data_IF_044570722945
#
_entry.id   IF_044570722945
#
_cell.length_a   1.000
_cell.length_b   1.000
_cell.length_c   1.000
_cell.angle_alpha   90.00
_cell.angle_beta   90.00
_cell.angle_gamma   90.00
#
_symmetry.space_group_name_H-M   'P 1'
#
loop_
_entity.id
_entity.type
_entity.pdbx_description
1 polymer ?
#
# COMPACT_ATOMS: atom_id res chain seq x y z
N UNK A 1 2.19 12.01 -32.26
CA UNK A 1 1.93 11.05 -30.95
C UNK A 1 1.38 11.93 -29.35
N UNK A 2 1.30 11.37 -28.08
CA UNK A 2 0.16 12.11 -27.33
C UNK A 2 1.18 13.05 -26.65
N UNK A 3 2.37 12.89 -26.58
CA UNK A 3 3.27 13.32 -25.63
C UNK A 3 2.55 13.84 -24.23
N UNK A 4 2.51 12.90 -23.44
CA UNK A 4 1.97 13.07 -22.72
C UNK A 4 2.93 13.62 -21.35
N UNK A 5 2.46 14.30 -19.97
CA UNK A 5 3.15 15.31 -19.18
C UNK A 5 3.43 14.17 -18.28
N UNK A 6 2.66 13.12 -18.07
CA UNK A 6 2.80 12.18 -16.99
C UNK A 6 1.72 10.99 -17.15
N UNK A 7 2.90 9.77 -16.67
CA UNK A 7 2.63 8.87 -17.44
C UNK A 7 1.33 7.91 -15.88
N UNK A 8 0.03 7.54 -15.90
CA UNK A 8 -0.44 7.44 -14.35
C UNK A 8 -0.96 5.77 -14.55
N UNK A 9 -0.19 5.31 -13.89
CA UNK A 9 -0.23 3.37 -14.08
C UNK A 9 -1.35 3.91 -12.61
N UNK A 10 -2.46 2.31 -13.30
CA UNK A 10 -3.34 2.07 -12.86
C UNK A 10 -3.35 0.40 -12.74
N UNK A 11 -2.08 -0.48 -12.96
CA UNK A 11 -1.78 -1.49 -12.79
C UNK A 11 -0.68 -2.27 -11.77
N UNK A 12 -0.97 -3.50 -11.90
CA UNK A 12 -0.56 -4.21 -10.51
C UNK A 12 1.24 -4.47 -10.73
N UNK A 13 1.67 -4.66 -9.19
CA UNK A 13 3.54 -4.28 -9.51
C UNK A 13 3.83 -5.33 -10.64
N UNK A 14 3.73 -6.51 -11.30
CA UNK A 14 4.39 -6.63 -12.34
C UNK A 14 4.22 -6.03 -13.54
N UNK A 15 3.33 -5.61 -14.28
CA UNK A 15 3.30 -4.24 -15.28
C UNK A 15 3.57 -3.12 -14.79
N UNK A 16 3.19 -2.64 -13.64
CA UNK A 16 4.20 -1.52 -13.18
C UNK A 16 5.59 -1.58 -13.46
N UNK A 17 6.64 -2.81 -13.08
CA UNK A 17 7.16 -2.76 -12.77
C UNK A 17 8.15 -3.24 -14.38
N UNK A 18 7.33 -3.43 -15.75
CA UNK A 18 7.46 -3.74 -16.82
C UNK A 18 7.38 -1.93 -17.16
N UNK A 19 6.31 -1.21 -16.95
CA UNK A 19 6.23 -0.31 -17.60
C UNK A 19 7.57 0.42 -17.21
N UNK A 20 7.84 0.80 -16.16
CA UNK A 20 8.74 1.52 -15.28
C UNK A 20 10.15 1.61 -16.26
N UNK A 21 10.68 0.30 -16.52
CA UNK A 21 11.61 -0.13 -16.37
C UNK A 21 11.56 0.06 -18.55
N UNK A 22 10.52 -0.13 -18.79
CA UNK A 22 10.39 0.53 -20.33
C UNK A 22 10.25 1.78 -20.83
N UNK A 23 9.38 2.55 -20.25
CA UNK A 23 9.71 4.15 -19.93
C UNK A 23 11.34 4.51 -19.83
N UNK A 24 11.92 3.66 -18.81
CA UNK A 24 13.53 4.06 -18.74
C UNK A 24 14.61 4.19 -20.26
N UNK A 25 14.39 2.65 -20.79
CA UNK A 25 14.72 1.80 -21.87
C UNK A 25 14.64 3.22 -22.75
N UNK A 26 13.55 3.67 -22.78
CA UNK A 26 12.73 4.72 -24.05
C UNK A 26 13.15 5.81 -23.71
N UNK A 27 13.81 6.21 -22.92
CA UNK A 27 14.65 8.06 -22.22
C UNK A 27 12.95 8.36 -22.04
N UNK A 28 12.16 7.90 -21.52
CA UNK A 28 10.83 8.52 -20.76
C UNK A 28 11.83 9.50 -19.10
N UNK A 29 11.87 10.52 -19.40
CA UNK A 29 12.26 11.28 -18.01
C UNK A 29 11.41 12.50 -17.70
N UNK A 30 9.72 11.95 -17.81
CA UNK A 30 8.99 12.83 -17.12
C UNK A 30 8.54 12.01 -15.58
N UNK A 31 7.91 12.34 -14.84
CA UNK A 31 7.06 11.87 -13.98
C UNK A 31 5.93 10.24 -14.69
N UNK A 32 6.09 9.60 -13.42
CA UNK A 32 5.79 8.31 -13.53
C UNK A 32 4.75 8.11 -11.85
N UNK A 33 3.48 7.95 -12.08
CA UNK A 33 2.74 7.99 -10.74
C UNK A 33 1.95 6.40 -10.89
N UNK A 34 2.30 5.97 -9.81
CA UNK A 34 1.36 4.57 -9.50
C UNK A 34 0.13 5.17 -8.18
N UNK A 35 -0.66 5.11 -9.51
CA UNK A 35 -2.26 5.56 -8.46
C UNK A 35 -2.32 4.82 -7.71
N UNK A 36 -2.60 3.91 -8.03
CA UNK A 36 -2.84 2.33 -6.56
C UNK A 36 -1.18 1.51 -6.15
N UNK A 37 -1.21 1.86 -5.15
CA UNK A 37 0.18 1.39 -4.25
C UNK A 37 -0.29 -0.20 -4.18
N UNK A 38 0.55 -0.67 -5.97
CA UNK A 38 -0.61 -2.67 -6.53
C UNK A 38 1.34 -3.29 -5.81
N UNK A 39 2.18 -2.52 -4.73
CA UNK A 39 3.51 -3.13 -4.42
C UNK A 39 2.94 -3.79 -2.93
N UNK A 40 3.50 -4.84 -2.21
CA UNK A 40 3.71 -5.23 -1.32
C UNK A 40 4.36 -5.56 -0.67
N UNK A 41 6.28 -4.87 -1.50
CA UNK A 41 7.50 -4.44 -1.41
C UNK A 41 7.93 -3.62 -2.53
N UNK A 42 8.23 -2.14 -2.04
CA UNK A 42 8.87 -1.60 -2.52
C UNK A 42 10.52 -1.95 -3.38
N UNK A 43 10.91 -2.64 -2.54
CA UNK A 43 12.83 -3.01 -2.69
C UNK A 43 12.24 -4.19 -3.63
N UNK A 44 11.45 -5.06 -3.56
CA UNK A 44 11.41 -5.81 -4.82
C UNK A 44 10.99 -5.68 -6.00
N UNK A 45 9.93 -4.54 -5.71
CA UNK A 45 9.74 -3.46 -7.13
C UNK A 45 10.72 -2.75 -7.81
N UNK A 46 11.69 -2.07 -7.14
CA UNK A 46 13.20 -1.90 -7.42
C UNK A 46 13.69 -2.77 -7.51
N UNK A 47 14.31 -3.52 -7.62
CA UNK A 47 14.64 -5.09 -7.48
C UNK A 47 14.23 -5.49 -9.55
N UNK A 48 13.03 -5.57 -9.19
CA UNK A 48 12.41 -5.81 -10.64
C UNK A 48 12.35 -5.24 -11.77
N UNK A 49 12.75 -3.81 -11.57
CA UNK A 49 13.12 -2.91 -12.37
C UNK A 49 14.56 -3.26 -12.92
N UNK A 50 15.36 -3.56 -11.70
CA UNK A 50 16.91 -3.58 -12.28
C UNK A 50 17.63 -2.07 -12.17
N UNK A 51 16.83 -1.15 -12.57
CA UNK A 51 17.51 0.26 -11.98
C UNK A 51 16.82 1.09 -11.40
N UNK A 52 17.74 1.65 -9.96
CA UNK A 52 17.51 2.17 -9.50
C UNK A 52 16.88 3.96 -9.70
N UNK A 53 17.34 4.53 -10.64
CA UNK A 53 17.45 5.88 -11.32
C UNK A 53 16.55 5.76 -12.15
N UNK A 54 15.68 4.61 -12.35
CA UNK A 54 14.12 4.19 -12.66
C UNK A 54 12.77 5.08 -11.72
N UNK A 55 13.79 4.95 -11.00
CA UNK A 55 12.52 6.15 -9.59
C UNK A 55 12.87 6.73 -9.45
N UNK A 56 13.53 7.79 -9.59
CA UNK A 56 14.08 9.11 -9.22
C UNK A 56 12.83 10.36 -9.93
N UNK A 57 12.01 9.68 -10.88
CA UNK A 57 10.88 10.41 -11.09
C UNK A 57 9.32 9.88 -11.47
N UNK A 58 9.28 8.22 -10.27
CA UNK A 58 8.53 7.34 -9.87
C UNK A 58 7.55 8.30 -8.64
N UNK A 59 6.42 8.24 -8.36
CA UNK A 59 5.56 8.22 -6.87
C UNK A 59 4.80 7.19 -7.02
N UNK A 60 4.67 7.36 -5.78
CA UNK A 60 3.57 6.52 -5.34
C UNK A 60 2.33 6.84 -4.75
N UNK A 61 1.22 7.03 -5.41
CA UNK A 61 0.05 7.15 -4.23
C UNK A 61 -0.19 6.47 -3.05
N UNK A 62 -0.43 7.02 -2.02
CA UNK A 62 -0.60 6.30 -0.70
C UNK A 62 -1.87 6.96 0.24
N UNK A 63 -2.31 6.15 1.06
CA UNK A 63 -3.75 6.73 1.39
C UNK A 63 -3.78 6.57 2.96
N UNK A 64 -2.33 5.93 3.29
CA UNK A 64 -1.84 5.69 4.98
C UNK A 64 -1.31 7.17 5.47
N UNK A 65 -1.45 7.47 6.81
CA UNK A 65 -0.77 8.20 6.99
C UNK A 65 0.50 9.23 7.38
N UNK A 66 1.01 8.04 6.75
CA UNK A 66 2.81 8.29 6.24
C UNK A 66 3.48 6.88 5.61
N UNK A 67 4.20 7.23 5.50
CA UNK A 67 4.72 6.01 4.43
C UNK A 67 5.11 4.86 5.24
N UNK A 68 5.29 3.47 4.94
CA UNK A 68 5.27 2.20 5.28
C UNK A 68 6.45 2.65 6.25
N UNK A 69 6.74 1.87 7.77
CA UNK A 69 7.78 2.05 8.78
C UNK A 69 8.01 3.64 9.15
N UNK A 70 6.81 4.85 8.52
CA UNK A 70 6.71 6.24 9.18
C UNK A 70 6.57 6.19 10.53
N UNK A 71 7.19 7.11 11.04
CA UNK A 71 6.86 7.69 12.70
C UNK A 71 4.98 7.98 13.12
N UNK A 72 4.56 8.02 12.18
CA UNK A 72 2.95 8.25 12.03
C UNK A 72 2.53 6.85 12.42
N UNK A 73 2.81 5.64 11.64
CA UNK A 73 2.71 4.41 11.84
C UNK A 73 3.45 3.74 12.70
N UNK A 74 4.18 4.41 13.60
CA UNK A 74 5.22 2.96 14.65
C UNK A 74 4.11 2.45 15.10
N UNK A 75 3.16 2.89 15.79
CA UNK A 75 1.74 2.41 16.97
C UNK A 75 1.12 1.24 16.01
N UNK A 76 1.35 1.21 14.75
CA UNK A 76 0.57 -0.08 13.72
C UNK A 76 1.79 -1.05 14.18
N UNK A 77 2.89 -0.69 13.64
CA UNK A 77 4.17 -1.43 13.66
C UNK A 77 4.63 -2.26 15.01
N UNK A 78 4.15 -1.74 16.01
CA UNK A 78 4.81 -1.75 17.51
C UNK A 78 3.42 -2.76 17.96
N UNK A 79 2.09 -2.74 17.39
CA UNK A 79 0.71 -3.55 17.58
C UNK A 79 1.25 -4.36 16.99
N UNK A 80 1.55 -5.20 15.56
CA UNK A 80 1.66 -6.14 14.79
C UNK A 80 3.15 -7.08 15.65
N UNK A 81 4.04 -6.53 15.69
CA UNK A 81 5.30 -7.25 16.48
C UNK A 81 4.65 -8.06 17.94
N UNK A 82 4.06 -6.79 18.35
CA UNK A 82 3.13 -7.60 20.02
C UNK A 82 1.98 -8.66 19.29
N UNK A 83 1.41 -8.85 18.98
CA UNK A 83 0.47 -9.92 18.31
C UNK A 83 1.27 -10.99 17.50
N UNK A 84 2.06 -10.54 16.57
CA UNK A 84 2.92 -12.03 15.56
C UNK A 84 4.10 -11.81 15.80
N UNK A 85 4.95 -11.94 16.89
CA UNK A 85 6.43 -11.64 17.19
C UNK A 85 7.30 -12.24 15.73
N UNK A 86 6.84 -13.93 16.04
CA UNK A 86 7.37 -15.27 15.03
C UNK A 86 7.34 -14.52 13.25
N UNK A 87 6.09 -13.85 13.19
CA UNK A 87 5.83 -13.49 11.57
C UNK A 87 6.50 -12.00 11.50
N UNK A 88 6.77 -10.82 12.50
CA UNK A 88 7.37 -10.04 11.94
C UNK A 88 8.65 -10.51 11.92
N UNK A 89 9.61 -11.37 12.77
CA UNK A 89 10.75 -11.44 12.33
C UNK A 89 11.31 -11.73 11.29
N UNK A 90 10.29 -12.37 10.44
CA UNK A 90 11.02 -12.88 8.94
C UNK A 90 10.84 -11.38 7.95
N UNK A 91 12.05 -12.25 7.07
CA UNK A 91 12.42 -11.41 5.82
C UNK A 91 10.61 -10.96 5.42
N UNK A 92 11.08 -9.62 5.06
CA UNK A 92 9.92 -8.86 3.96
C UNK A 92 8.39 -8.87 4.89
N UNK A 93 8.48 -8.84 6.39
CA UNK A 93 7.66 -8.69 7.48
C UNK A 93 8.07 -7.41 8.61
N UNK A 94 6.60 -7.02 8.63
CA UNK A 94 5.23 -6.96 8.22
C UNK A 94 5.40 -6.35 6.42
N UNK A 95 4.37 -6.71 5.44
CA UNK A 95 4.94 -6.00 4.74
C UNK A 95 3.98 -4.84 4.26
N UNK A 96 4.17 -4.15 3.33
CA UNK A 96 3.91 -2.44 3.05
C UNK A 96 2.24 -2.60 2.92
N UNK A 97 1.84 -3.36 2.95
CA UNK A 97 0.10 -3.24 2.89
C UNK A 97 -0.74 -4.01 4.38
N UNK A 98 0.27 -4.37 5.51
CA UNK A 98 -0.25 -4.33 6.48
C UNK A 98 -1.25 -3.84 7.29
N UNK A 99 -0.84 -2.33 7.26
CA UNK A 99 -1.59 -1.15 8.17
C UNK A 99 -2.83 -0.91 6.99
N UNK A 100 -3.03 -1.49 6.11
CA UNK A 100 -4.21 -1.08 5.54
C UNK A 100 -5.27 -1.75 6.08
N UNK A 101 -5.13 -2.78 6.48
CA UNK A 101 -6.19 -4.08 6.66
C UNK A 101 -6.62 -3.29 8.47
N UNK A 102 -6.02 -2.18 8.94
CA UNK A 102 -5.93 -2.14 10.39
C UNK A 102 -7.48 -0.94 10.25
N UNK A 103 -7.98 0.15 9.41
CA UNK A 103 -8.86 1.00 9.37
C UNK A 103 -10.36 0.19 8.76
N UNK A 104 -10.35 -0.71 8.27
CA UNK A 104 -11.56 -1.47 8.03
C UNK A 104 -11.67 -2.42 8.99
N UNK A 105 -10.96 -3.22 9.75
CA UNK A 105 -11.05 -3.65 10.37
C UNK A 105 -11.43 -2.85 11.79
N UNK A 106 -10.52 -1.47 12.00
CA UNK A 106 -11.54 -1.22 13.28
C UNK A 106 -12.89 -0.62 12.99
N UNK A 107 -13.34 0.09 11.68
CA UNK A 107 -14.48 0.71 11.42
C UNK A 107 -15.69 -0.86 11.77
N UNK A 108 -15.53 -2.06 11.61
CA UNK A 108 -16.47 -3.45 11.93
C UNK A 108 -16.06 -4.11 13.24
N UNK A 109 -15.48 -3.65 13.96
CA UNK A 109 -15.03 -3.56 15.53
C UNK A 109 -15.80 -2.45 15.98
N UNK A 110 -15.87 -0.95 15.76
CA UNK A 110 -16.54 0.12 16.62
C UNK A 110 -18.35 -0.21 15.76
N UNK A 111 -18.56 -0.59 14.76
CA UNK A 111 -19.89 -1.10 14.35
C UNK A 111 -20.32 -1.94 15.02
N UNK A 112 -19.68 -3.25 15.00
CA UNK A 112 -19.95 -4.28 16.37
C UNK A 112 -20.10 -4.09 17.49
N UNK A 113 -19.25 -2.90 18.62
CA UNK A 113 -19.56 -2.39 19.42
C UNK A 113 -20.79 -1.67 19.62
N UNK A 114 -20.99 -0.97 18.40
CA UNK A 114 -22.67 0.04 18.60
C UNK A 114 -23.91 -0.78 18.25
N UNK A 115 -23.92 -1.81 17.62
CA UNK A 115 -24.78 -2.73 17.46
C UNK A 115 -25.64 -3.60 19.02
N UNK A 116 -24.25 -3.28 19.54
CA UNK A 116 -24.88 -3.70 21.16
C UNK A 116 -24.66 -5.34 21.51
N UNK A 117 -25.26 -6.27 22.57
CA UNK A 117 -24.55 -7.23 22.65
C UNK A 117 -26.06 -8.05 21.57
N UNK A 118 -25.51 -9.74 21.36
CA UNK A 118 -25.79 -10.35 19.93
C UNK A 118 -26.70 -9.59 18.43
N UNK A 119 -25.22 -9.10 18.38
CA UNK A 119 -25.41 -8.42 17.02
C UNK A 119 -26.34 -9.13 15.60
N UNK A 120 -27.06 -8.55 15.38
CA UNK A 120 -27.83 -9.11 14.50
C UNK A 120 -26.76 -8.13 12.98
N UNK A 121 -27.44 -9.02 11.49
CA UNK A 121 -26.59 -8.16 10.34
C UNK A 121 -27.17 -6.80 10.38
N UNK A 122 -28.36 -6.96 10.46
CA UNK A 122 -29.41 -5.51 10.28
C UNK A 122 -29.07 -4.50 11.41
N UNK A 123 -28.40 -4.83 12.80
CA UNK A 123 -27.84 -4.08 13.55
C UNK A 123 -26.58 -3.20 13.36
N UNK A 124 -25.52 -4.40 12.67
CA UNK A 124 -24.44 -4.38 12.31
C UNK A 124 -24.58 -3.13 10.93
N UNK A 125 -25.20 -2.89 10.24
CA UNK A 125 -25.30 -2.87 8.81
C UNK A 125 -25.70 -0.71 9.61
N UNK A 126 -27.01 -1.21 9.85
CA UNK A 126 -27.25 0.37 10.82
C UNK A 126 -26.09 0.92 11.26
N UNK A 127 -25.07 0.19 11.86
CA UNK A 127 -24.03 1.01 12.68
C UNK A 127 -23.00 1.52 11.80
N UNK A 128 -22.37 0.23 10.85
CA UNK A 128 -21.72 1.03 9.34
C UNK A 128 -21.84 2.31 8.77
N UNK A 129 -23.35 2.48 8.75
CA UNK A 129 -24.36 3.63 7.53
C UNK A 129 -23.83 5.26 8.62
#
# INVERSE_FOLDING_TARGET
>A
AANPDVLLLTTYARPAALIIKKAQELGWNKPIVLAVNGTADLKQLVENVGNKDAFKNVYIQEVLADVPGGSKLTWVYDMYKQAYPDLAAKPGHPQTYMPYGLPPAMAVVNALKAAGPQPTREKVLAALE
#
